data_IF_007881797685
#
_entry.id   IF_007881797685
#
_cell.length_a   1.000
_cell.length_b   1.000
_cell.length_c   1.000
_cell.angle_alpha   90.00
_cell.angle_beta   90.00
_cell.angle_gamma   90.00
#
_symmetry.space_group_name_H-M   'P 1'
#
loop_
_entity.id
_entity.type
_entity.pdbx_description
1 polymer ?
#
# COMPACT_ATOMS: atom_id res chain seq x y z
N UNK A 1 -8.39 -3.48 -15.50
CA UNK A 1 -7.22 -3.34 -15.08
C UNK A 1 -7.12 -2.14 -15.77
N UNK A 2 -5.80 -1.16 -15.37
CA UNK A 2 -5.11 -0.20 -15.82
C UNK A 2 -4.07 -0.93 -16.95
N UNK A 3 -4.10 -0.60 -17.59
CA UNK A 3 -2.68 -1.10 -18.71
C UNK A 3 -1.54 -0.48 -18.49
N UNK A 4 -0.39 -1.35 -18.38
CA UNK A 4 1.02 -0.76 -18.30
C UNK A 4 1.79 -1.31 -19.63
N UNK A 5 3.04 -1.62 -19.88
CA UNK A 5 3.51 -2.22 -21.05
C UNK A 5 3.64 -3.93 -20.33
N UNK A 6 2.51 -3.78 -21.67
CA UNK A 6 1.65 -5.60 -21.24
C UNK A 6 3.08 -6.08 -22.31
N UNK A 7 3.95 -6.96 -22.21
CA UNK A 7 4.72 -7.91 -23.21
C UNK A 7 3.76 -8.63 -24.80
N UNK A 8 2.46 -8.55 -23.93
CA UNK A 8 1.64 -9.11 -25.26
C UNK A 8 -0.29 -8.61 -25.00
N UNK A 9 -0.90 -8.71 -25.84
CA UNK A 9 -2.09 -7.59 -25.61
C UNK A 9 -2.55 -8.11 -24.41
N UNK A 10 -2.72 -9.67 -24.44
CA UNK A 10 -3.51 -10.26 -23.42
C UNK A 10 -2.67 -10.07 -21.90
N UNK A 11 -1.85 -9.54 -21.36
CA UNK A 11 -1.12 -9.23 -20.15
C UNK A 11 -1.75 -8.31 -19.41
N UNK A 12 -2.62 -7.96 -19.45
CA UNK A 12 -3.61 -7.55 -18.06
C UNK A 12 -4.80 -8.34 -18.07
N UNK A 13 -4.71 -8.49 -16.30
CA UNK A 13 -6.07 -9.19 -16.07
C UNK A 13 -5.67 -9.73 -14.52
N UNK A 14 -6.28 -10.71 -14.08
CA UNK A 14 -6.32 -11.73 -12.69
C UNK A 14 -4.96 -12.44 -13.07
N UNK A 15 -3.88 -12.81 -12.46
CA UNK A 15 -2.70 -13.33 -12.63
C UNK A 15 -3.60 -15.03 -12.32
N UNK A 16 -3.32 -16.25 -13.20
CA UNK A 16 -4.12 -17.27 -13.72
C UNK A 16 -3.42 -18.65 -13.74
N UNK A 17 -2.38 -18.84 -13.71
CA UNK A 17 -0.57 -19.75 -14.39
C UNK A 17 -0.03 -19.76 -13.21
N UNK A 18 0.60 -20.72 -13.01
CA UNK A 18 1.44 -21.31 -11.70
C UNK A 18 2.04 -22.66 -11.81
N UNK A 19 2.85 -22.75 -11.23
CA UNK A 19 3.76 -24.11 -11.16
C UNK A 19 3.02 -25.12 -10.41
N UNK A 20 2.70 -24.67 -9.30
CA UNK A 20 1.89 -25.57 -8.41
C UNK A 20 0.26 -24.41 -7.87
N UNK A 21 -0.91 -25.80 -8.67
CA UNK A 21 -1.78 -25.34 -8.19
C UNK A 21 -2.41 -26.29 -7.37
N UNK A 22 -3.01 -25.25 -5.49
CA UNK A 22 -3.75 -26.22 -4.81
C UNK A 22 -5.45 -25.82 -5.26
N UNK A 23 -5.75 -26.91 -5.55
CA UNK A 23 -7.76 -27.14 -6.29
C UNK A 23 -8.15 -27.63 -4.84
N UNK A 24 -9.34 -27.29 -4.68
CA UNK A 24 -10.13 -27.86 -3.05
C UNK A 24 -9.31 -28.59 -2.46
N UNK A 25 -7.89 -28.27 -1.64
CA UNK A 25 -7.00 -28.54 -0.97
C UNK A 25 -7.14 -28.17 0.38
N UNK A 26 -6.99 -29.25 1.53
CA UNK A 26 -7.19 -28.88 2.47
C UNK A 26 -5.74 -29.17 3.79
N UNK A 27 -4.98 -28.24 4.50
CA UNK A 27 -3.88 -28.66 5.24
C UNK A 27 -2.63 -28.79 4.75
N UNK A 28 -2.52 -28.19 3.54
CA UNK A 28 -1.42 -28.40 2.39
C UNK A 28 -0.31 -27.60 3.14
N UNK A 29 1.14 -28.03 3.26
CA UNK A 29 2.28 -27.16 3.04
C UNK A 29 3.01 -27.17 2.45
N UNK A 30 3.69 -25.93 1.77
CA UNK A 30 4.43 -26.03 0.46
C UNK A 30 5.34 -25.01 1.12
N UNK A 31 6.66 -26.06 1.45
CA UNK A 31 7.73 -25.80 2.61
C UNK A 31 9.10 -25.54 1.69
N UNK A 32 9.87 -24.35 2.24
CA UNK A 32 11.64 -24.71 1.92
C UNK A 32 11.56 -25.05 -0.02
N UNK A 33 10.96 -24.38 -0.64
CA UNK A 33 10.47 -24.56 -1.89
C UNK A 33 11.32 -23.74 -2.81
N UNK A 34 11.38 -24.14 -4.17
CA UNK A 34 12.43 -22.80 -5.04
C UNK A 34 11.90 -22.71 -6.18
N UNK A 35 10.88 -21.65 -6.64
CA UNK A 35 10.14 -21.79 -8.19
C UNK A 35 11.35 -20.52 -8.57
N UNK A 36 11.62 -20.82 -10.01
CA UNK A 36 12.86 -19.86 -10.74
C UNK A 36 12.47 -20.17 -12.38
N UNK A 37 12.67 -19.19 -12.62
CA UNK A 37 12.09 -18.79 -14.38
C UNK A 37 11.02 -19.59 -15.08
N UNK A 38 9.71 -19.33 -14.49
CA UNK A 38 8.32 -19.70 -14.84
C UNK A 38 7.74 -19.21 -15.82
N UNK A 39 7.23 -19.33 -17.00
CA UNK A 39 6.35 -18.45 -17.71
C UNK A 39 5.27 -18.13 -17.14
N UNK A 40 4.55 -18.44 -15.67
CA UNK A 40 3.22 -18.69 -14.94
C UNK A 40 3.99 -17.98 -13.85
N UNK A 41 2.83 -17.85 -12.62
CA UNK A 41 3.32 -17.82 -11.34
C UNK A 41 4.02 -18.59 -10.34
N UNK A 42 4.36 -18.79 -9.42
CA UNK A 42 4.61 -20.12 -8.40
C UNK A 42 3.75 -20.95 -8.28
N UNK A 43 2.59 -20.29 -7.16
CA UNK A 43 1.86 -21.12 -6.29
C UNK A 43 0.67 -20.86 -6.68
N UNK A 44 -0.79 -21.06 -7.29
CA UNK A 44 -2.02 -20.78 -7.49
C UNK A 44 -2.95 -21.59 -6.06
N UNK A 45 -3.51 -20.92 -5.32
CA UNK A 45 -4.28 -21.55 -4.81
C UNK A 45 -5.93 -20.57 -4.55
N UNK A 46 -6.77 -22.20 -4.96
CA UNK A 46 -8.03 -21.36 -5.36
C UNK A 46 -8.94 -22.79 -5.25
N UNK A 47 -10.86 -22.34 -5.34
CA UNK A 47 -11.24 -23.39 -5.15
C UNK A 47 -11.78 -23.96 -3.95
N UNK A 48 -12.32 -23.23 -2.96
CA UNK A 48 -12.74 -23.49 -1.46
C UNK A 48 -11.16 -23.85 -0.64
N UNK A 49 -10.01 -24.12 -1.34
CA UNK A 49 -8.59 -24.38 -0.78
C UNK A 49 -8.43 -23.84 0.89
N UNK A 50 -8.52 -24.68 1.77
CA UNK A 50 -8.40 -24.15 3.48
C UNK A 50 -7.09 -24.43 4.11
N UNK A 51 -6.63 -23.64 5.11
CA UNK A 51 -5.31 -24.44 5.64
C UNK A 51 -4.35 -24.58 4.97
N UNK A 52 -3.72 -23.98 3.94
CA UNK A 52 -2.90 -23.77 3.38
C UNK A 52 -1.65 -22.90 3.29
N UNK A 53 -0.16 -23.65 3.53
CA UNK A 53 0.85 -22.61 3.89
C UNK A 53 2.29 -22.33 2.73
N UNK A 54 2.36 -21.29 2.29
CA UNK A 54 3.08 -21.08 1.45
C UNK A 54 4.45 -20.58 2.43
N UNK A 55 5.47 -21.55 2.59
CA UNK A 55 6.79 -20.71 3.85
C UNK A 55 8.05 -20.83 3.21
N UNK A 56 8.67 -19.96 3.59
CA UNK A 56 10.10 -20.57 3.88
C UNK A 56 10.77 -20.52 2.17
N UNK A 57 10.10 -20.24 1.11
CA UNK A 57 10.10 -20.35 0.33
C UNK A 57 10.93 -19.29 -0.63
N UNK A 58 11.50 -19.65 -1.76
CA UNK A 58 11.94 -18.81 -2.98
C UNK A 58 11.39 -18.78 -4.33
N UNK A 59 10.68 -17.61 -4.51
CA UNK A 59 10.35 -17.15 -5.75
C UNK A 59 11.24 -16.27 -7.04
N UNK A 60 11.76 -16.98 -7.89
CA UNK A 60 12.81 -15.85 -8.83
C UNK A 60 12.25 -15.85 -10.06
N UNK A 61 12.19 -14.60 -10.65
CA UNK A 61 12.41 -14.32 -12.41
C UNK A 61 10.50 -14.95 -12.68
N UNK A 62 9.63 -14.78 -11.66
CA UNK A 62 8.12 -15.10 -12.53
C UNK A 62 7.93 -14.19 -13.51
N UNK A 63 6.78 -14.99 -14.19
CA UNK A 63 6.42 -14.48 -15.53
C UNK A 63 4.87 -13.75 -14.46
N UNK A 64 4.23 -14.61 -13.78
CA UNK A 64 3.19 -13.63 -13.03
C UNK A 64 3.23 -13.80 -11.64
N UNK A 65 2.29 -13.51 -10.82
CA UNK A 65 2.80 -13.49 -9.62
C UNK A 65 3.27 -14.87 -8.55
N UNK A 66 3.90 -14.44 -7.38
CA UNK A 66 4.95 -15.56 -6.69
C UNK A 66 3.76 -16.07 -5.86
N UNK A 67 2.60 -15.84 -5.18
CA UNK A 67 1.85 -16.76 -4.40
C UNK A 67 0.61 -15.71 -5.01
N UNK A 68 -0.65 -16.57 -5.83
CA UNK A 68 -1.78 -15.97 -5.84
C UNK A 68 -2.77 -17.26 -4.77
N UNK A 69 -3.92 -16.47 -4.95
CA UNK A 69 -5.21 -16.85 -3.80
C UNK A 69 -6.72 -16.18 -4.90
N UNK A 70 -7.23 -17.01 -5.39
CA UNK A 70 -7.91 -16.56 -6.82
C UNK A 70 -9.04 -17.23 -6.29
N UNK A 71 -10.56 -16.60 -5.96
CA UNK A 71 -11.81 -16.91 -5.48
C UNK A 71 -13.41 -16.37 -6.54
N UNK A 72 -14.19 -17.07 -5.84
CA UNK A 72 -15.56 -16.18 -6.18
C UNK A 72 -16.40 -16.62 -4.61
N UNK A 73 -17.57 -16.02 -4.99
CA UNK A 73 -17.88 -16.50 -3.35
C UNK A 73 -18.42 -17.62 -2.89
N UNK A 74 -17.99 -18.26 -3.43
CA UNK A 74 -18.54 -19.78 -3.17
C UNK A 74 -17.39 -20.61 -2.77
N UNK A 75 -16.30 -19.98 -3.88
CA UNK A 75 -14.67 -21.13 -4.37
C UNK A 75 -13.73 -20.59 -3.22
N UNK A 76 -13.52 -18.74 -2.39
CA UNK A 76 -13.14 -18.36 -2.00
C UNK A 76 -11.65 -19.20 -1.16
N UNK A 77 -10.76 -18.80 -1.12
CA UNK A 77 -9.30 -19.63 -0.44
C UNK A 77 -9.85 -19.11 1.07
N UNK A 78 -9.66 -19.50 1.87
CA UNK A 78 -9.31 -19.19 3.47
C UNK A 78 -7.83 -19.67 4.16
N UNK A 79 -8.06 -19.16 5.58
CA UNK A 79 -6.53 -19.47 6.50
C UNK A 79 -5.48 -20.00 5.41
N UNK A 80 -5.17 -19.22 4.48
CA UNK A 80 -3.63 -19.12 4.03
C UNK A 80 -2.90 -18.45 5.05
N UNK A 81 -1.66 -18.83 4.94
CA UNK A 81 -0.34 -18.55 5.61
C UNK A 81 0.67 -18.60 4.35
N UNK A 82 1.10 -17.18 4.00
CA UNK A 82 2.29 -16.99 3.13
C UNK A 82 3.45 -16.11 3.95
N UNK A 83 4.47 -16.82 4.41
CA UNK A 83 5.27 -16.32 5.54
C UNK A 83 6.47 -16.95 5.35
N UNK A 84 7.54 -15.48 5.81
CA UNK A 84 9.02 -16.35 5.05
C UNK A 84 9.36 -16.52 4.00
N UNK A 85 8.82 -15.89 2.87
CA UNK A 85 9.35 -16.46 1.58
C UNK A 85 10.01 -15.07 1.02
N UNK A 86 11.26 -15.38 0.27
CA UNK A 86 12.08 -13.75 -0.26
C UNK A 86 11.16 -14.35 -2.19
N UNK A 87 11.10 -13.08 -2.70
CA UNK A 87 9.93 -13.16 -3.62
C UNK A 87 10.91 -12.00 -4.59
N UNK A 88 11.50 -12.36 -6.01
CA UNK A 88 12.51 -11.33 -6.75
C UNK A 88 12.07 -11.39 -7.99
N UNK A 89 11.97 -9.93 -9.10
CA UNK A 89 11.56 -10.32 -10.37
C UNK A 89 10.03 -10.67 -10.81
N UNK A 90 9.41 -10.84 -10.64
CA UNK A 90 7.71 -11.20 -10.42
C UNK A 90 6.88 -10.29 -11.45
N UNK A 91 6.57 -10.89 -12.24
CA UNK A 91 5.64 -10.09 -13.33
C UNK A 91 6.14 -10.00 -14.72
N UNK A 92 7.02 -11.37 -14.70
CA UNK A 92 7.95 -10.70 -15.64
C UNK A 92 7.41 -10.53 -17.25
N UNK A 93 5.60 -11.25 -17.75
CA UNK A 93 4.94 -11.23 -18.64
C UNK A 93 3.57 -11.10 -18.23
N UNK A 94 3.15 -10.89 -16.91
CA UNK A 94 2.08 -10.31 -16.74
C UNK A 94 2.14 -9.20 -15.79
N UNK A 95 1.72 -8.32 -16.54
CA UNK A 95 2.24 -6.50 -15.63
C UNK A 95 1.34 -6.42 -14.87
N UNK A 96 0.26 -6.98 -14.37
CA UNK A 96 -0.74 -6.95 -13.48
C UNK A 96 -0.38 -8.06 -12.13
N UNK A 97 0.80 -8.24 -12.06
CA UNK A 97 1.21 -9.34 -11.03
C UNK A 97 1.95 -8.65 -10.02
N UNK A 98 1.46 -9.52 -8.93
CA UNK A 98 2.79 -8.97 -7.34
C UNK A 98 3.40 -9.79 -6.78
N UNK A 99 3.89 -10.07 -6.14
CA UNK A 99 4.83 -10.85 -5.14
C UNK A 99 3.17 -11.94 -4.42
N UNK A 100 2.61 -10.66 -3.96
CA UNK A 100 1.41 -11.88 -3.44
C UNK A 100 0.46 -11.54 -3.65
N UNK A 101 -0.69 -11.62 -4.79
CA UNK A 101 -2.14 -11.48 -4.96
C UNK A 101 -3.58 -12.29 -4.30
N UNK A 102 -4.14 -11.82 -3.94
CA UNK A 102 -5.20 -11.82 -3.33
C UNK A 102 -6.46 -11.49 -4.21
N UNK A 103 -7.46 -12.51 -4.81
CA UNK A 103 -9.00 -12.29 -5.39
C UNK A 103 -9.79 -13.10 -4.40
N UNK A 104 -10.75 -12.34 -3.51
CA UNK A 104 -11.30 -13.18 -2.78
C UNK A 104 -10.69 -14.42 -1.88
N UNK A 105 -10.07 -13.52 -0.47
CA UNK A 105 -9.50 -14.43 0.16
C UNK A 105 -9.74 -13.80 1.49
N UNK A 106 -10.06 -14.61 2.30
CA UNK A 106 -10.37 -14.17 3.99
C UNK A 106 -9.89 -15.09 4.83
N UNK A 107 -9.17 -14.63 6.35
CA UNK A 107 -9.25 -15.11 7.55
C UNK A 107 -7.25 -15.61 7.32
N UNK A 108 -6.87 -14.67 6.35
CA UNK A 108 -5.32 -15.11 5.94
C UNK A 108 -4.85 -14.23 6.34
N UNK A 109 -3.06 -14.98 6.28
CA UNK A 109 -1.97 -14.26 7.17
C UNK A 109 -0.46 -14.11 6.18
N UNK A 110 -0.16 -12.81 5.78
CA UNK A 110 0.98 -12.14 4.84
C UNK A 110 2.11 -12.10 5.81
N UNK A 111 2.78 -12.42 6.12
CA UNK A 111 3.63 -12.27 6.89
C UNK A 111 5.03 -12.81 6.96
N UNK A 112 6.34 -11.93 6.94
CA UNK A 112 7.79 -11.64 6.97
C UNK A 112 8.11 -11.93 5.86
N UNK A 113 7.27 -11.99 4.66
CA UNK A 113 7.67 -11.80 3.15
C UNK A 113 8.25 -10.81 3.01
N UNK A 114 9.72 -11.23 1.96
CA UNK A 114 10.60 -9.75 1.36
C UNK A 114 10.29 -9.90 -0.35
N UNK A 115 9.62 -8.84 -0.60
CA UNK A 115 9.21 -8.44 -2.11
C UNK A 115 10.19 -7.39 -2.78
N UNK A 116 10.91 -7.86 -3.68
CA UNK A 116 11.42 -7.11 -4.43
C UNK A 116 11.13 -6.84 -5.27
N UNK A 117 11.42 -6.20 -6.39
CA UNK A 117 11.25 -5.81 -8.25
C UNK A 117 9.96 -6.45 -8.68
N UNK A 118 9.12 -5.78 -8.27
CA UNK A 118 7.41 -6.76 -9.15
C UNK A 118 7.28 -5.77 -9.92
N UNK A 119 6.39 -6.01 -11.11
CA UNK A 119 6.04 -5.64 -12.65
C UNK A 119 4.95 -4.50 -11.69
N UNK A 120 3.67 -4.72 -10.72
CA UNK A 120 2.80 -3.62 -10.41
C UNK A 120 2.95 -3.38 -8.61
N UNK A 121 2.65 -4.28 -7.88
CA UNK A 121 2.40 -4.62 -6.73
C UNK A 121 3.22 -5.45 -5.90
N UNK A 122 3.70 -5.34 -4.45
CA UNK A 122 4.33 -6.01 -3.64
C UNK A 122 3.34 -6.84 -2.89
N UNK A 123 2.07 -6.59 -2.18
CA UNK A 123 0.88 -6.99 -1.91
C UNK A 123 -0.34 -6.51 -2.50
N UNK A 124 -1.13 -7.62 -3.11
CA UNK A 124 -2.34 -6.78 -3.31
C UNK A 124 -3.59 -7.49 -3.00
N UNK A 125 -4.20 -7.25 -1.98
CA UNK A 125 -5.61 -8.19 -1.84
C UNK A 125 -6.73 -7.42 -2.35
N UNK A 126 -7.88 -8.13 -2.69
CA UNK A 126 -9.34 -7.42 -3.33
C UNK A 126 -9.94 -8.18 -3.23
N UNK A 127 -11.43 -7.62 -2.88
CA UNK A 127 -12.67 -7.78 -3.09
C UNK A 127 -13.12 -8.12 -4.92
N UNK A 128 -13.55 -8.98 -5.32
CA UNK A 128 -13.93 -9.18 -6.37
C UNK A 128 -15.71 -8.78 -7.05
N UNK A 129 -15.89 -7.80 -6.92
CA UNK A 129 -17.26 -7.91 -7.48
C UNK A 129 -18.20 -8.68 -8.47
N UNK A 130 -17.46 -8.77 -9.35
CA UNK A 130 -18.05 -9.32 -10.38
C UNK A 130 -18.68 -11.04 -10.15
N UNK A 131 -17.55 -11.67 -9.62
CA UNK A 131 -17.87 -12.64 -8.33
C UNK A 131 -18.61 -13.01 -7.06
N UNK A 132 -18.84 -11.27 -6.79
CA UNK A 132 -19.85 -11.15 -5.65
C UNK A 132 -18.77 -11.83 -4.83
N UNK A 133 -17.65 -11.23 -4.25
CA UNK A 133 -17.13 -12.22 -3.71
C UNK A 133 -16.40 -10.96 -2.79
N UNK A 134 -15.83 -11.41 -1.55
CA UNK A 134 -15.10 -10.57 -0.25
C UNK A 134 -13.52 -11.08 0.19
N UNK A 135 -12.96 -10.45 0.37
CA UNK A 135 -11.50 -10.41 1.44
C UNK A 135 -11.49 -9.28 2.36
N UNK A 136 -12.15 -10.79 3.48
CA UNK A 136 -11.93 -10.15 4.87
C UNK A 136 -11.29 -10.50 5.88
N UNK A 137 -11.08 -10.34 7.02
CA UNK A 137 -10.19 -10.48 8.86
C UNK A 137 -8.93 -11.22 8.21
N UNK A 138 -8.67 -10.00 7.53
CA UNK A 138 -6.76 -10.57 6.57
C UNK A 138 -5.89 -9.86 7.74
N UNK A 139 -4.33 -10.33 8.19
CA UNK A 139 -3.41 -9.85 8.61
C UNK A 139 -2.35 -9.78 7.72
N UNK A 140 -1.75 -8.28 7.38
CA UNK A 140 -0.85 -8.10 6.40
C UNK A 140 0.47 -7.78 7.49
N UNK A 141 1.43 -8.55 7.89
CA UNK A 141 2.13 -7.37 8.57
C UNK A 141 3.55 -8.34 8.44
N UNK A 142 4.85 -7.50 9.01
CA UNK A 142 6.05 -7.31 9.00
C UNK A 142 6.86 -8.05 7.48
N UNK A 143 6.12 -7.35 6.44
CA UNK A 143 6.40 -8.00 5.22
C UNK A 143 7.46 -6.17 4.58
N UNK A 144 8.52 -6.80 3.63
CA UNK A 144 9.54 -5.96 3.28
C UNK A 144 9.10 -5.75 1.93
N UNK A 145 8.98 -4.48 1.14
CA UNK A 145 8.36 -4.37 0.20
C UNK A 145 9.89 -3.26 -0.98
N UNK A 146 10.35 -3.61 -1.71
CA UNK A 146 10.85 -2.97 -2.02
C UNK A 146 11.27 -2.64 -4.00
N UNK A 147 11.13 -1.58 -4.49
CA UNK A 147 11.27 -1.34 -5.95
C UNK A 147 10.33 -1.95 -6.59
N UNK A 148 9.13 -1.12 -6.67
CA UNK A 148 7.93 -1.64 -6.71
C UNK A 148 7.28 -1.60 -8.08
N UNK A 149 6.70 -1.87 -8.78
CA UNK A 149 5.43 -1.02 -9.93
C UNK A 149 6.75 -0.60 -11.57
N UNK A 150 7.28 -1.22 -11.53
CA UNK A 150 8.08 -1.57 -13.18
C UNK A 150 7.42 -1.37 -14.06
N UNK A 151 6.44 -1.79 -14.36
CA UNK A 151 5.77 -2.05 -15.56
C UNK A 151 4.14 -1.05 -15.98
N UNK A 152 3.89 -0.80 -14.80
CA UNK A 152 2.79 -0.01 -14.31
C UNK A 152 2.21 1.02 -13.20
N UNK A 153 0.77 1.85 -13.48
CA UNK A 153 0.54 2.82 -13.14
C UNK A 153 -0.89 2.51 -11.88
N UNK A 154 -0.62 3.57 -11.23
CA UNK A 154 -2.40 3.35 -10.19
C UNK A 154 -2.10 2.26 -9.33
N UNK A 155 -1.51 2.45 -8.71
CA UNK A 155 -0.83 0.96 -7.61
C UNK A 155 -0.72 1.59 -6.23
N UNK A 156 -0.52 0.65 -5.38
CA UNK A 156 0.50 0.99 -3.71
C UNK A 156 1.23 -0.40 -3.56
N UNK A 157 2.29 -0.34 -3.37
CA UNK A 157 2.98 -0.85 -3.09
C UNK A 157 2.59 -2.18 -2.10
N UNK A 158 1.66 -1.89 -0.91
CA UNK A 158 0.68 -2.25 -0.30
C UNK A 158 -0.83 -2.07 -1.08
N UNK A 159 -1.61 -2.73 -1.86
CA UNK A 159 -3.02 -2.15 -2.43
C UNK A 159 -4.05 -3.00 -1.81
N UNK A 160 -5.09 -2.59 -1.80
CA UNK A 160 -6.39 -3.28 -1.15
C UNK A 160 -7.46 -2.50 -1.76
N UNK A 161 -8.41 -3.24 -2.17
CA UNK A 161 -9.51 -3.10 -3.24
C UNK A 161 -11.00 -3.68 -2.67
N UNK A 162 -11.40 -2.52 -2.55
CA UNK A 162 -13.19 -2.76 -2.66
C UNK A 162 -13.76 -2.27 -3.79
N UNK A 163 -15.04 -2.88 -3.57
CA UNK A 163 -15.79 -2.22 -4.71
C UNK A 163 -17.15 -1.48 -3.78
N UNK A 164 -17.81 -1.09 -4.70
CA UNK A 164 -19.13 -0.28 -4.15
C UNK A 164 -20.14 -1.27 -3.38
N UNK A 165 -20.40 -0.79 -2.09
CA UNK A 165 -21.42 -2.06 -1.42
C UNK A 165 -20.38 -3.39 -0.66
N UNK A 166 -19.77 -3.22 -0.71
CA UNK A 166 -18.78 -4.58 0.22
C UNK A 166 -18.70 -3.91 1.55
N UNK A 167 -18.58 -4.89 2.42
CA UNK A 167 -18.61 -4.34 3.64
C UNK A 167 -17.53 -4.30 4.09
N UNK A 168 -17.29 -3.91 5.59
CA UNK A 168 -16.24 -3.24 6.18
C UNK A 168 -15.29 -4.64 6.32
N UNK A 169 -13.92 -4.30 5.82
CA UNK A 169 -12.78 -5.57 5.38
C UNK A 169 -12.07 -6.58 6.71
N UNK A 170 -12.68 -5.53 7.42
CA UNK A 170 -11.90 -6.31 9.07
C UNK A 170 -10.47 -6.52 9.09
N UNK A 171 -9.97 -6.14 8.03
CA UNK A 171 -8.43 -6.61 7.77
C UNK A 171 -7.41 -5.35 8.57
N UNK A 172 -6.05 -6.25 9.50
CA UNK A 172 -4.91 -5.57 9.95
C UNK A 172 -4.22 -5.52 8.94
N UNK A 173 -3.49 -4.24 8.58
CA UNK A 173 -2.19 -3.96 8.34
C UNK A 173 -1.16 -3.29 8.95
N UNK A 174 0.02 -4.07 9.60
CA UNK A 174 0.59 -3.66 10.38
C UNK A 174 2.44 -3.43 10.21
N UNK A 175 2.92 -2.95 10.59
CA UNK A 175 4.63 -3.12 10.97
C UNK A 175 4.82 -3.65 9.46
N UNK A 176 4.80 -2.93 8.57
CA UNK A 176 5.38 -3.61 7.41
C UNK A 176 6.31 -2.26 6.82
N UNK A 177 7.46 -2.59 5.86
CA UNK A 177 8.35 -1.37 5.46
C UNK A 177 8.09 -1.34 3.78
N UNK A 178 7.64 -0.85 3.21
CA UNK A 178 7.28 -0.21 2.25
C UNK A 178 8.57 0.73 1.45
N UNK A 179 9.25 0.77 0.02
CA UNK A 179 9.96 1.48 -0.62
C UNK A 179 9.90 1.69 -1.67
N UNK A 180 10.36 2.44 -2.13
CA UNK A 180 10.50 2.80 -3.72
C UNK A 180 9.61 2.21 -4.42
N UNK A 181 8.47 3.28 -4.68
CA UNK A 181 7.39 2.72 -5.74
C UNK A 181 7.63 3.69 -6.43
N UNK A 182 7.70 2.92 -7.91
CA UNK A 182 8.21 3.81 -9.07
C UNK A 182 6.90 4.39 -10.05
N UNK A 183 6.15 2.99 -10.60
CA UNK A 183 5.09 3.02 -11.76
C UNK A 183 5.61 3.92 -12.62
N UNK A 184 5.51 2.92 -13.48
CA UNK A 184 5.39 3.21 -15.10
C UNK A 184 3.73 3.75 -16.08
N UNK A 185 3.93 4.63 -16.43
CA UNK A 185 3.30 4.83 -17.82
C UNK A 185 3.43 4.79 -19.12
N UNK A 186 2.43 4.37 -20.39
CA UNK A 186 2.76 3.97 -21.36
C UNK A 186 1.93 4.00 -22.09
N UNK A 187 1.52 4.62 -23.45
CA UNK A 187 1.02 4.62 -24.07
C UNK A 187 1.39 4.55 -25.96
N UNK A 188 0.80 4.26 -26.77
CA UNK A 188 1.05 4.16 -28.32
C UNK A 188 0.48 5.69 -28.56
N UNK A 189 1.28 6.82 -28.93
CA UNK A 189 0.93 8.15 -29.23
C UNK A 189 1.18 9.10 -30.81
N UNK A 190 0.49 8.90 -31.93
CA UNK A 190 1.23 8.87 -33.02
C UNK A 190 1.71 7.73 -34.07
N UNK A 191 1.60 6.65 -33.49
CA UNK A 191 2.46 5.36 -33.94
C UNK A 191 3.73 5.33 -33.29
N UNK A 192 3.94 6.32 -32.34
CA UNK A 192 5.24 5.94 -31.54
C UNK A 192 4.67 5.78 -29.93
N UNK A 193 5.50 4.47 -29.03
CA UNK A 193 5.34 4.29 -27.68
C UNK A 193 5.79 5.59 -27.30
N UNK A 194 5.07 6.47 -25.98
CA UNK A 194 5.40 6.80 -25.22
C UNK A 194 5.61 6.34 -23.76
N UNK A 195 6.47 6.77 -23.26
CA UNK A 195 7.14 6.03 -21.59
C UNK A 195 6.85 7.31 -20.48
N UNK A 196 6.74 7.15 -19.42
CA UNK A 196 6.82 8.06 -18.43
C UNK A 196 6.55 7.52 -17.32
N UNK A 197 8.17 7.62 -16.63
CA UNK A 197 8.55 7.12 -15.20
C UNK A 197 9.67 8.25 -14.53
N UNK A 198 9.06 8.12 -13.56
CA UNK A 198 8.30 7.47 -12.12
C UNK A 198 6.48 8.12 -12.37
N UNK A 199 5.86 7.42 -12.61
CA UNK A 199 4.58 7.87 -12.90
C UNK A 199 3.69 7.18 -11.66
N UNK A 200 2.58 8.12 -11.25
CA UNK A 200 1.17 7.75 -10.36
C UNK A 200 1.25 6.84 -9.57
N UNK A 201 2.07 6.42 -8.73
CA UNK A 201 2.22 5.69 -7.30
C UNK A 201 2.18 5.69 -6.23
N UNK A 202 1.90 4.99 -5.71
CA UNK A 202 1.93 5.35 -3.73
C UNK A 202 2.26 3.88 -3.07
N UNK A 203 2.42 4.36 -1.78
CA UNK A 203 2.89 3.21 -0.82
C UNK A 203 2.17 2.50 -0.34
N UNK A 204 1.26 2.97 -0.06
CA UNK A 204 -0.29 2.40 0.50
C UNK A 204 -1.52 2.75 -0.21
N UNK A 205 -2.17 1.79 -0.59
CA UNK A 205 -3.51 2.33 -1.65
C UNK A 205 -4.53 1.54 -1.03
N UNK A 206 -5.29 2.10 -0.33
CA UNK A 206 -6.92 1.49 0.14
C UNK A 206 -7.83 2.07 -0.82
N UNK A 207 -7.52 1.18 -2.33
CA UNK A 207 -7.81 1.68 -3.71
C UNK A 207 -9.87 1.20 -3.08
N UNK A 208 -10.59 2.15 -4.69
CA UNK A 208 -11.71 2.12 -5.09
C UNK A 208 -13.02 2.12 -3.44
N UNK A 209 -13.19 0.78 -2.82
CA UNK A 209 -14.29 1.45 -1.47
C UNK A 209 -13.56 0.73 -0.55
N UNK A 210 -12.34 0.64 -0.64
CA UNK A 210 -11.68 -0.38 0.49
C UNK A 210 -12.05 0.40 1.60
N UNK A 211 -12.73 0.03 2.62
CA UNK A 211 -13.44 -0.04 4.04
C UNK A 211 -13.20 -0.87 5.21
N UNK A 212 -13.26 -0.31 6.23
CA UNK A 212 -13.02 -1.01 7.66
C UNK A 212 -11.39 -1.81 8.12
N UNK A 213 -10.28 -1.00 6.94
CA UNK A 213 -9.13 -1.14 7.27
C UNK A 213 -8.25 -0.69 8.90
N UNK A 214 -7.31 -1.30 9.23
CA UNK A 214 -6.81 -0.90 10.31
C UNK A 214 -5.17 -0.56 9.59
N UNK A 215 -4.82 0.03 9.59
CA UNK A 215 -3.32 0.84 8.73
C UNK A 215 -2.64 1.14 9.79
N UNK A 216 -1.80 0.62 10.78
CA UNK A 216 -0.93 0.86 11.89
C UNK A 216 0.77 0.66 11.71
N UNK A 217 1.42 1.28 12.31
CA UNK A 217 2.90 0.96 12.36
C UNK A 217 3.86 0.72 11.51
N UNK A 218 3.41 0.94 10.22
CA UNK A 218 3.73 0.46 8.87
C UNK A 218 5.04 1.65 8.68
N UNK A 219 6.15 1.83 7.80
CA UNK A 219 7.14 2.70 7.58
C UNK A 219 6.98 2.56 5.75
N UNK A 220 6.35 3.90 5.60
CA UNK A 220 6.20 4.22 3.69
C UNK A 220 6.99 4.96 3.20
N UNK A 221 8.13 4.80 2.88
CA UNK A 221 9.10 5.47 2.14
C UNK A 221 9.68 5.76 0.94
N UNK A 222 10.13 6.80 0.13
CA UNK A 222 10.67 7.12 -0.84
C UNK A 222 9.45 6.46 -2.30
N UNK A 223 7.95 6.73 -1.87
CA UNK A 223 6.87 6.92 -2.82
C UNK A 223 7.24 8.17 -3.87
N UNK A 224 6.77 7.96 -5.05
CA UNK A 224 6.08 9.07 -6.16
C UNK A 224 5.13 9.75 -5.35
N UNK A 225 3.77 9.74 -5.38
CA UNK A 225 2.85 10.33 -5.69
C UNK A 225 2.23 10.41 -4.35
N UNK A 226 2.00 9.59 -3.09
CA UNK A 226 2.08 10.16 -1.78
C UNK A 226 2.65 8.74 -1.17
N UNK A 227 2.81 8.76 0.10
CA UNK A 227 2.75 7.50 1.06
C UNK A 227 1.58 6.90 0.91
N UNK A 228 0.59 7.34 1.28
CA UNK A 228 -1.16 6.58 1.49
C UNK A 228 -1.69 7.43 0.22
N UNK A 229 -2.58 6.64 -0.25
CA UNK A 229 -3.84 7.13 -1.27
C UNK A 229 -5.37 6.29 0.02
N UNK A 230 -6.25 7.19 0.07
CA UNK A 230 -7.53 6.37 0.65
C UNK A 230 -8.41 7.27 -0.13
N UNK A 231 -8.66 6.18 -1.43
CA UNK A 231 -9.93 6.33 -2.52
C UNK A 231 -10.72 5.82 -2.35
N UNK A 232 -12.15 6.77 -1.45
CA UNK A 232 -13.62 6.48 -1.67
C UNK A 232 -14.21 5.85 -0.53
N UNK A 233 -13.38 5.10 -0.18
CA UNK A 233 -13.76 3.70 1.07
C UNK A 233 -14.48 4.87 2.37
N UNK A 234 -14.54 3.68 3.43
CA UNK A 234 -15.02 4.18 4.83
C UNK A 234 -14.57 3.57 5.93
N UNK A 235 -14.49 4.12 7.32
CA UNK A 235 -14.46 3.24 8.38
C UNK A 235 -12.56 2.61 8.86
N UNK A 236 -11.51 3.69 7.23
CA UNK A 236 -10.69 3.39 7.46
C UNK A 236 -9.54 3.92 9.13
N UNK A 237 -9.37 3.14 9.61
CA UNK A 237 -8.31 4.16 10.67
C UNK A 237 -6.70 3.89 10.33
N UNK A 238 -6.14 4.84 10.06
CA UNK A 238 -4.92 5.20 9.52
C UNK A 238 -3.87 6.24 10.83
N UNK A 239 -3.30 4.85 11.93
CA UNK A 239 -2.93 4.81 12.77
C UNK A 239 -1.40 4.98 13.37
N UNK A 240 -0.63 5.45 14.12
CA UNK A 240 1.08 5.64 14.70
C UNK A 240 1.71 4.60 13.05
N UNK A 241 1.80 5.19 11.78
CA UNK A 241 2.53 5.26 10.87
C UNK A 241 3.38 6.22 10.76
N UNK A 242 4.79 5.84 9.91
CA UNK A 242 5.45 6.57 9.37
C UNK A 242 5.74 7.10 7.87
N UNK A 243 5.54 8.14 7.27
CA UNK A 243 5.31 8.12 5.74
C UNK A 243 6.12 9.29 5.46
N UNK A 244 7.66 8.67 4.95
CA UNK A 244 8.86 9.51 4.29
C UNK A 244 9.13 9.43 3.00
N UNK A 245 9.26 10.80 2.62
CA UNK A 245 10.22 11.02 1.65
C UNK A 245 8.89 10.64 0.09
N UNK A 246 8.35 11.56 0.35
CA UNK A 246 7.36 11.25 -1.18
C UNK A 246 7.55 12.31 -1.99
N UNK A 247 6.93 12.14 -2.95
CA UNK A 247 7.97 13.34 -4.20
C UNK A 247 7.04 14.13 -4.31
N UNK A 248 5.53 14.08 -4.87
CA UNK A 248 4.74 15.22 -5.11
C UNK A 248 3.93 15.54 -3.90
N UNK A 249 2.70 14.40 -3.68
CA UNK A 249 2.32 14.98 -2.23
C UNK A 249 2.51 14.20 -0.90
N UNK A 250 1.94 14.02 0.47
CA UNK A 250 2.60 13.28 1.50
C UNK A 250 1.41 12.37 1.90
N UNK A 251 0.06 12.80 1.58
CA UNK A 251 -1.20 12.64 1.73
C UNK A 251 -2.02 12.16 0.45
N UNK A 252 -2.68 11.33 -0.34
CA UNK A 252 -4.19 11.45 -0.52
C UNK A 252 -5.10 11.12 -0.44
N UNK A 253 -6.30 11.55 -0.47
CA UNK A 253 -7.58 11.42 -0.37
C UNK A 253 -8.12 11.74 -1.27
N UNK A 254 -9.74 10.97 -1.47
CA UNK A 254 -10.83 11.02 -2.28
C UNK A 254 -11.80 10.54 -1.65
N UNK A 255 -12.85 11.61 -1.83
CA UNK A 255 -14.55 10.75 -1.66
C UNK A 255 -14.96 10.74 -2.54
N UNK A 256 -16.38 10.02 -2.28
CA UNK A 256 -17.46 9.96 -3.13
C UNK A 256 -18.56 10.39 -2.34
N UNK A 257 -19.86 10.69 -2.68
CA UNK A 257 -21.11 11.15 -2.32
C UNK A 257 -22.13 10.21 -1.86
N UNK A 258 -22.48 9.67 -0.52
CA UNK A 258 -23.03 8.52 -0.17
C UNK A 258 -22.50 7.35 -0.15
N UNK A 259 -21.20 7.46 -0.03
CA UNK A 259 -20.71 6.24 1.04
C UNK A 259 -19.23 6.45 1.63
N UNK A 260 -18.21 7.39 1.16
CA UNK A 260 -17.34 7.83 2.10
C UNK A 260 -17.24 8.31 2.97
N UNK A 261 -17.34 7.90 4.21
CA UNK A 261 -17.16 8.34 6.02
C UNK A 261 -16.38 8.27 6.67
N UNK A 262 -15.89 8.72 7.69
CA UNK A 262 -14.95 8.23 9.22
C UNK A 262 -13.82 7.76 8.27
N UNK A 263 -13.09 8.11 7.41
CA UNK A 263 -11.75 7.52 7.40
C UNK A 263 -11.09 8.40 8.35
N UNK A 264 -10.14 7.76 9.26
CA UNK A 264 -9.17 8.37 10.11
C UNK A 264 -7.59 8.64 10.39
N UNK A 265 -6.70 9.98 10.34
CA UNK A 265 -5.65 10.19 10.33
C UNK A 265 -4.88 10.34 11.84
N UNK A 266 -4.54 9.40 12.24
CA UNK A 266 -3.73 9.57 13.91
C UNK A 266 -2.54 9.54 14.30
N UNK A 267 -1.76 10.03 14.76
CA UNK A 267 -0.65 9.85 15.79
C UNK A 267 0.24 9.19 14.59
N UNK A 268 0.20 10.05 13.28
CA UNK A 268 1.12 9.41 12.58
C UNK A 268 2.31 9.99 12.23
N UNK A 269 3.34 9.84 11.77
CA UNK A 269 4.76 10.97 11.47
C UNK A 269 5.07 11.19 10.37
N UNK A 270 4.72 12.22 9.16
CA UNK A 270 5.11 12.55 8.10
C UNK A 270 6.21 13.52 7.65
N UNK A 271 7.14 13.33 7.32
CA UNK A 271 8.28 13.50 7.11
C UNK A 271 8.90 13.90 5.82
N UNK A 272 9.39 14.80 4.82
CA UNK A 272 9.34 15.54 3.83
C UNK A 272 9.77 16.00 3.08
N UNK A 273 10.59 16.25 1.84
CA UNK A 273 11.35 17.53 1.21
C UNK A 273 10.61 18.40 0.53
N UNK A 274 9.71 18.91 0.94
CA UNK A 274 8.97 19.91 -0.31
C UNK A 274 9.62 21.37 0.20
N UNK A 275 9.24 21.80 -1.66
CA UNK A 275 9.56 23.34 -1.80
C UNK A 275 8.04 24.04 -1.60
N UNK A 276 8.12 25.48 -1.61
CA UNK A 276 6.96 26.34 -1.40
C UNK A 276 5.50 25.89 -1.38
N UNK A 277 5.81 25.21 -2.52
CA UNK A 277 4.34 24.90 -3.89
C UNK A 277 4.01 23.35 -3.57
N UNK A 278 4.68 22.83 -3.00
CA UNK A 278 4.48 21.21 -2.35
C UNK A 278 2.91 21.40 -1.37
N UNK A 279 2.27 20.32 -1.55
CA UNK A 279 0.76 20.29 -0.64
C UNK A 279 1.32 19.03 0.26
N UNK A 280 0.77 18.51 1.45
CA UNK A 280 0.68 17.79 2.45
C UNK A 280 -0.33 16.94 2.11
N UNK A 281 -1.55 17.38 2.03
CA UNK A 281 -2.42 16.66 1.58
C UNK A 281 -3.56 17.01 0.21
N UNK A 282 -3.50 16.34 -0.83
CA UNK A 282 -3.97 16.20 -1.97
C UNK A 282 -5.51 15.75 -1.74
N UNK A 283 -6.19 16.99 -2.60
CA UNK A 283 -8.00 15.46 -3.04
C UNK A 283 -8.35 16.27 -3.88
N UNK A 284 -8.64 15.77 -4.88
CA UNK A 284 -10.14 15.83 -5.57
C UNK A 284 -11.44 16.27 -5.39
N UNK A 285 -11.70 15.82 -4.48
CA UNK A 285 -13.00 15.78 -3.27
C UNK A 285 -13.04 15.27 -2.64
N UNK A 286 -13.56 16.52 -1.05
CA UNK A 286 -13.09 16.72 -0.13
C UNK A 286 -14.54 17.06 0.78
N UNK A 287 -14.42 16.67 1.70
CA UNK A 287 -15.73 16.87 2.69
C UNK A 287 -15.12 16.45 3.99
N UNK A 288 -15.63 16.95 5.09
CA UNK A 288 -15.10 16.90 6.36
C UNK A 288 -15.29 15.42 7.22
N UNK A 289 -16.09 14.97 6.84
CA UNK A 289 -16.67 13.56 6.92
C UNK A 289 -16.47 12.48 6.10
N UNK A 290 -15.36 12.74 5.42
CA UNK A 290 -14.57 11.91 4.15
C UNK A 290 -13.55 11.16 5.11
N UNK A 291 -12.54 12.28 5.38
CA UNK A 291 -11.09 12.15 6.00
C UNK A 291 -11.02 12.75 7.48
N UNK A 292 -12.05 12.58 8.61
CA UNK A 292 -12.36 12.90 9.92
C UNK A 292 -12.10 11.88 10.78
N UNK A 293 -11.92 12.32 11.89
CA UNK A 293 -10.52 12.87 12.72
C UNK A 293 -8.98 13.19 12.08
N UNK A 294 -8.65 13.91 11.74
CA UNK A 294 -7.44 13.63 11.14
C UNK A 294 -6.70 14.66 12.40
N UNK A 295 -5.84 14.20 13.58
CA UNK A 295 -5.25 15.05 14.59
C UNK A 295 -4.27 14.12 15.25
N UNK A 296 -3.65 15.28 16.38
CA UNK A 296 -1.97 14.48 16.83
C UNK A 296 -1.13 13.35 15.95
N UNK A 297 -1.05 14.65 14.74
CA UNK A 297 0.23 13.44 13.91
C UNK A 297 1.54 15.10 13.96
N UNK A 298 2.88 14.39 13.55
CA UNK A 298 3.75 14.85 13.29
C UNK A 298 4.16 15.47 12.00
N UNK A 299 4.37 16.11 11.99
CA UNK A 299 4.97 16.94 10.08
C UNK A 299 6.36 17.57 10.09
N UNK A 300 7.10 17.30 9.48
CA UNK A 300 8.76 17.63 9.45
C UNK A 300 8.98 17.72 8.01
N UNK A 301 9.06 19.26 7.58
CA UNK A 301 9.51 19.28 6.35
C UNK A 301 11.45 19.25 6.83
N UNK A 302 11.92 18.66 5.99
CA UNK A 302 13.80 18.50 5.89
C UNK A 302 13.85 19.40 5.79
N UNK A 303 13.54 20.50 4.69
CA UNK A 303 13.88 21.98 4.45
C UNK A 303 13.58 22.96 5.07
N UNK A 304 14.05 23.09 5.74
CA UNK A 304 13.27 24.08 6.74
C UNK A 304 13.54 25.60 6.60
N UNK A 305 14.27 25.47 5.43
CA UNK A 305 14.43 26.90 4.85
C UNK A 305 12.48 27.21 3.91
N UNK A 306 12.00 26.45 3.60
CA UNK A 306 10.85 26.33 3.07
C UNK A 306 9.57 26.08 4.12
N UNK A 307 9.94 25.65 5.36
CA UNK A 307 8.36 25.28 5.99
C UNK A 307 7.42 26.56 6.20
N UNK A 308 7.92 27.68 7.00
CA UNK A 308 6.89 28.97 6.88
C UNK A 308 6.14 28.88 5.32
N UNK A 309 6.88 28.98 4.17
CA UNK A 309 6.17 29.55 2.97
C UNK A 309 5.19 28.21 2.63
N UNK A 310 5.74 26.79 3.23
CA UNK A 310 5.23 25.32 2.57
C UNK A 310 3.69 25.71 3.88
N UNK A 311 3.94 26.13 5.13
CA UNK A 311 2.92 26.00 6.00
C UNK A 311 1.65 27.41 5.90
N UNK A 312 2.24 28.17 4.93
CA UNK A 312 1.15 29.55 4.23
C UNK A 312 0.73 29.16 2.90
N UNK A 313 1.12 27.90 1.98
CA UNK A 313 0.89 27.73 1.18
C UNK A 313 -0.55 27.36 0.90
N UNK A 314 -1.36 27.85 0.43
CA UNK A 314 -3.49 28.33 -0.25
C UNK A 314 -3.05 26.72 -0.16
N UNK A 315 -2.35 26.03 -0.97
CA UNK A 315 -2.97 24.93 -1.81
C UNK A 315 -2.52 23.26 -0.78
N UNK A 316 -1.76 23.73 0.08
CA UNK A 316 -1.28 22.94 1.47
C UNK A 316 -2.35 21.88 1.62
N UNK A 317 -3.69 21.68 1.88
CA UNK A 317 -3.96 20.91 2.35
C UNK A 317 -5.64 21.36 1.53
N UNK A 318 -7.04 20.54 1.45
CA UNK A 318 -7.82 20.61 0.50
C UNK A 318 -9.01 21.81 0.80
N UNK A 319 -8.14 22.17 1.68
CA UNK A 319 -8.88 23.57 2.88
C UNK A 319 -8.20 24.99 3.04
N UNK A 320 -6.89 24.92 2.13
CA UNK A 320 -6.03 26.19 2.49
C UNK A 320 -4.33 25.55 2.81
N UNK A 321 -4.01 26.59 3.62
CA UNK A 321 -2.90 26.66 4.64
C UNK A 321 -3.28 26.16 5.92
N UNK A 322 -2.41 25.82 6.40
CA UNK A 322 -2.00 25.39 7.95
C UNK A 322 -3.21 25.99 8.91
N UNK A 323 -3.19 26.96 8.91
CA UNK A 323 -4.37 28.06 9.66
C UNK A 323 -5.18 28.15 9.24
N UNK A 324 -5.35 27.27 8.07
CA UNK A 324 -7.24 27.30 7.68
C UNK A 324 -7.68 25.97 8.30
N UNK A 325 -6.81 25.29 7.60
CA UNK A 325 -6.99 23.82 8.24
C UNK A 325 -7.35 23.10 9.81
N UNK A 326 -6.14 24.12 10.57
CA UNK A 326 -6.88 23.60 11.59
C UNK A 326 -7.68 24.61 12.45
N UNK A 327 -8.39 25.50 11.44
CA UNK A 327 -9.52 26.33 11.78
C UNK A 327 -10.80 25.31 11.43
N UNK A 328 -11.07 24.42 10.95
CA UNK A 328 -11.20 24.28 9.99
C UNK A 328 -11.98 22.43 11.40
N UNK A 329 -10.81 22.55 11.87
CA UNK A 329 -11.06 21.78 13.02
C UNK A 329 -10.38 20.40 12.81
N UNK A 330 -9.84 20.32 11.86
CA UNK A 330 -8.27 19.61 11.75
C UNK A 330 -6.73 19.70 12.76
N UNK A 331 -5.79 18.89 12.42
CA UNK A 331 -4.78 18.86 13.32
C UNK A 331 -4.47 20.10 14.40
N UNK A 332 -5.82 20.13 15.35
CA UNK A 332 -5.79 20.94 16.12
C UNK A 332 -4.92 20.57 17.52
N UNK A 333 -4.16 19.46 17.68
CA UNK A 333 -2.90 18.58 18.56
C UNK A 333 -2.09 18.67 17.83
N UNK A 334 -1.90 18.41 16.32
CA UNK A 334 -0.72 18.04 16.02
C UNK A 334 -0.02 19.21 15.81
N UNK A 335 1.52 18.66 15.66
CA UNK A 335 2.86 19.68 15.72
C UNK A 335 3.57 19.37 14.67
N UNK A 336 4.00 20.80 14.27
CA UNK A 336 5.46 20.45 13.14
C UNK A 336 6.70 20.73 14.07
N UNK A 337 7.21 19.45 14.02
CA UNK A 337 8.88 19.81 14.64
C UNK A 337 9.48 18.52 13.82
N UNK A 338 10.63 18.39 14.23
CA UNK A 338 11.53 17.44 14.10
C UNK A 338 11.18 16.29 14.88
N UNK A 339 10.93 14.91 14.45
CA UNK A 339 10.08 14.09 14.77
C UNK A 339 11.60 13.61 15.56
N UNK A 340 13.02 13.63 15.83
CA UNK A 340 13.82 12.99 16.26
C UNK A 340 14.39 12.01 15.89
N UNK A 341 14.29 11.77 14.51
CA UNK A 341 15.07 9.91 14.14
C UNK A 341 16.20 9.95 14.36
N UNK A 342 16.73 8.73 14.54
CA UNK A 342 17.82 8.49 14.78
C UNK A 342 18.67 8.72 13.35
N UNK A 343 18.30 8.24 12.08
CA UNK A 343 18.79 8.50 10.65
C UNK A 343 17.55 8.30 9.89
N UNK A 344 16.93 8.70 9.22
CA UNK A 344 15.55 8.60 8.80
C UNK A 344 16.24 8.77 7.16
N UNK A 345 17.24 9.16 6.53
CA UNK A 345 17.77 9.45 5.53
C UNK A 345 18.53 7.97 4.74
N UNK A 346 18.92 7.50 5.72
CA UNK A 346 20.07 5.92 6.12
C UNK A 346 18.74 4.97 5.70
N UNK A 347 17.48 5.34 6.30
CA UNK A 347 16.23 4.27 6.83
C UNK A 347 16.10 3.62 8.40
N UNK A 348 17.01 4.37 9.05
CA UNK A 348 16.66 4.35 10.01
C UNK A 348 15.66 5.35 11.37
N UNK A 349 14.41 4.50 11.09
CA UNK A 349 13.30 5.57 11.45
C UNK A 349 13.08 4.97 13.29
N UNK A 350 14.09 4.78 13.92
CA UNK A 350 14.04 4.92 15.37
C UNK A 350 13.91 6.65 16.18
N UNK A 351 13.14 6.52 16.96
CA UNK A 351 13.11 7.98 17.64
C UNK A 351 13.75 8.17 18.72
N UNK A 352 14.66 9.31 18.90
CA UNK A 352 14.90 9.37 20.30
C UNK A 352 13.82 9.32 21.35
N UNK A 353 14.37 9.60 22.51
CA UNK A 353 13.61 9.26 24.03
C UNK A 353 12.23 10.30 23.78
N UNK A 354 12.99 11.55 23.74
CA UNK A 354 12.56 12.89 23.63
C UNK A 354 11.95 13.19 22.76
N UNK A 355 11.57 12.35 21.71
CA UNK A 355 10.78 12.79 20.30
C UNK A 355 9.35 13.59 20.48
N UNK A 356 8.63 14.12 20.28
CA UNK A 356 7.76 15.36 20.47
C UNK A 356 6.53 14.09 20.17
N UNK A 357 6.76 13.77 19.01
CA UNK A 357 5.68 12.40 18.44
C UNK A 357 5.19 11.09 19.63
N UNK A 358 5.91 10.69 20.98
CA UNK A 358 5.60 10.30 21.83
C UNK A 358 4.54 11.31 22.63
N UNK A 359 4.92 12.37 23.36
CA UNK A 359 3.67 13.39 23.68
C UNK A 359 2.41 13.76 22.91
N UNK A 360 2.00 13.36 21.72
CA UNK A 360 1.10 12.69 20.69
C UNK A 360 0.36 11.44 21.42
N UNK A 361 0.98 10.43 21.87
CA UNK A 361 1.06 9.28 21.70
C UNK A 361 1.19 8.09 20.66
N UNK A 362 1.70 8.74 19.73
CA UNK A 362 3.18 7.62 18.86
C UNK A 362 3.61 6.81 19.82
N UNK A 363 3.38 5.25 19.12
CA UNK A 363 4.42 4.47 19.81
C UNK A 363 5.34 4.04 18.69
N UNK A 364 6.49 3.82 19.63
CA UNK A 364 8.01 3.40 19.07
C UNK A 364 7.17 1.87 17.95
N UNK A 365 8.28 1.93 17.31
CA UNK A 365 7.93 0.87 16.23
C UNK A 365 8.40 -0.46 16.69
N UNK A 366 8.28 -1.57 16.68
CA UNK A 366 9.45 -2.55 17.34
C UNK A 366 10.91 -2.78 16.05
N UNK A 367 12.05 -2.91 16.59
CA UNK A 367 13.17 -2.99 15.97
C UNK A 367 13.21 -3.76 14.20
N UNK A 368 12.47 -4.76 14.98
CA UNK A 368 12.83 -5.47 13.05
C UNK A 368 12.14 -4.99 11.95
N UNK A 369 11.40 -3.36 12.54
CA UNK A 369 10.55 -3.24 11.45
C UNK A 369 11.38 -1.07 10.87
N UNK A 370 11.43 -0.76 12.21
CA UNK A 370 11.81 0.31 12.64
C UNK A 370 13.71 1.03 11.83
N UNK A 371 14.53 -0.65 11.18
CA UNK A 371 15.31 -0.39 9.97
C UNK A 371 14.40 -0.61 8.65
N UNK A 372 14.32 -0.01 7.60
CA UNK A 372 13.78 0.39 6.44
C UNK A 372 14.69 0.46 5.42
N UNK A 373 15.31 0.15 5.09
CA UNK A 373 16.90 -0.14 4.21
C UNK A 373 16.92 -0.45 2.89
#
# INVERSE_FOLDING_TARGET
FQAGFNVVEESSGIPTDAAVYVVAGAGISIDECKFVNTGGGGVLITGTSENVNVVNSHFVEMGQSGVMMTGNKTTQPSKVLVAHNSMFGIGRFLASAGGIYGSSVSHSVFRHNRIEQSSRWGIAIRSEEQANATSVDNLVEFNKLKTLGQSTKDFGGLSFIGYFGVPDADTTVRFNCVRETIGVYSKISGGEPLVEYPYDSYGLYLDNEASGYYVTGNIIAKTLQSGIFVHLGRHNRIDNNIFAFSSTYQIDAKGSSGWTVNNSFLHNIVIYRASSDGQLIYSSNFKNKYFSPVDWNTYYNLNSTFEKSFLENGDLTPKGNWSTWRNDGFDAHSVVADPLFMDALRGDFRLRDNSPAFDLGFNALPDSVSICD
#
